data_IF_860468340659
#
_entry.id   IF_860468340659
#
_cell.length_a   1.000
_cell.length_b   1.000
_cell.length_c   1.000
_cell.angle_alpha   90.00
_cell.angle_beta   90.00
_cell.angle_gamma   90.00
#
_symmetry.space_group_name_H-M   'P 1'
#
loop_
_entity.id
_entity.type
_entity.pdbx_description
1 polymer ?
#
# COMPACT_ATOMS: atom_id res chain seq x y z
N UNK A 1 -31.24 -20.91 -9.90
CA UNK A 1 -30.46 -20.64 -8.77
C UNK A 1 -28.98 -20.78 -9.79
N UNK A 2 -28.83 -19.36 -9.80
CA UNK A 2 -27.65 -19.29 -10.19
C UNK A 2 -27.14 -17.66 -9.97
N UNK A 3 -26.70 -17.86 -8.84
CA UNK A 3 -26.45 -16.56 -8.26
C UNK A 3 -24.80 -17.51 -7.36
N UNK A 4 -24.29 -18.22 -7.12
CA UNK A 4 -23.77 -18.59 -5.93
C UNK A 4 -22.25 -19.19 -6.45
N UNK A 5 -22.07 -19.24 -7.89
CA UNK A 5 -21.19 -20.68 -8.61
C UNK A 5 -20.15 -19.02 -8.54
N UNK A 6 -20.47 -17.52 -9.08
CA UNK A 6 -19.25 -16.64 -9.49
C UNK A 6 -18.66 -16.15 -8.05
N UNK A 7 -19.17 -16.25 -6.86
CA UNK A 7 -18.61 -15.92 -5.15
C UNK A 7 -17.76 -17.20 -4.86
N UNK A 8 -17.68 -17.95 -5.65
CA UNK A 8 -17.03 -19.67 -4.99
C UNK A 8 -15.78 -19.64 -5.64
N UNK A 9 -15.55 -18.89 -7.17
CA UNK A 9 -14.37 -18.25 -7.50
C UNK A 9 -13.28 -17.40 -7.10
N UNK A 10 -13.66 -16.69 -6.32
CA UNK A 10 -12.95 -15.44 -5.88
C UNK A 10 -12.57 -15.88 -4.84
N UNK A 11 -12.80 -16.50 -3.94
CA UNK A 11 -12.88 -16.80 -2.61
C UNK A 11 -11.64 -18.09 -1.81
N UNK A 12 -10.01 -17.78 -2.06
CA UNK A 12 -9.24 -17.87 -1.35
C UNK A 12 -9.59 -17.16 -0.18
N UNK A 13 -10.36 -18.09 0.69
CA UNK A 13 -11.19 -17.29 2.37
C UNK A 13 -9.62 -16.93 3.27
N UNK A 14 -8.54 -17.56 3.07
CA UNK A 14 -7.50 -17.59 3.36
C UNK A 14 -6.66 -16.22 3.75
N UNK A 15 -6.73 -15.16 2.66
CA UNK A 15 -6.26 -14.27 2.43
C UNK A 15 -6.95 -13.13 2.45
N UNK A 16 -8.54 -12.91 2.56
CA UNK A 16 -9.70 -12.03 2.98
C UNK A 16 -9.46 -10.64 3.87
N UNK A 17 -8.99 -11.08 5.31
CA UNK A 17 -8.34 -10.14 6.25
C UNK A 17 -7.22 -9.56 5.82
N UNK A 18 -6.03 -10.17 5.48
CA UNK A 18 -5.46 -9.35 5.07
C UNK A 18 -5.70 -8.66 4.05
N UNK A 19 -5.71 -8.73 2.89
CA UNK A 19 -6.66 -7.64 1.76
C UNK A 19 -6.94 -6.61 2.33
N UNK A 20 -8.12 -7.17 3.21
CA UNK A 20 -8.97 -5.86 3.54
C UNK A 20 -7.83 -4.93 4.61
N UNK A 21 -7.16 -5.51 5.54
CA UNK A 21 -5.79 -5.03 6.44
C UNK A 21 -5.10 -3.93 5.48
N UNK A 22 -4.57 -4.77 4.35
CA UNK A 22 -3.93 -3.91 3.36
C UNK A 22 -4.55 -2.87 3.08
N UNK A 23 -5.51 -2.87 2.40
CA UNK A 23 -6.37 -2.01 1.92
C UNK A 23 -6.41 -0.67 2.84
N UNK A 24 -7.34 -0.79 3.76
CA UNK A 24 -7.35 0.05 4.89
C UNK A 24 -5.89 0.69 5.21
N UNK A 25 -5.13 -0.12 5.82
CA UNK A 25 -3.83 0.19 5.90
C UNK A 25 -3.34 1.28 4.99
N UNK A 26 -3.30 1.30 3.89
CA UNK A 26 -2.80 1.82 2.71
C UNK A 26 -3.81 2.66 2.49
N UNK A 27 -4.87 3.30 2.21
CA UNK A 27 -6.12 4.21 2.53
C UNK A 27 -6.04 4.70 3.97
N UNK A 28 -5.77 4.33 4.89
CA UNK A 28 -5.31 5.70 5.67
C UNK A 28 -3.62 6.12 6.44
N UNK A 29 -2.50 5.44 5.55
CA UNK A 29 -1.65 5.58 4.97
C UNK A 29 -1.41 7.22 4.41
N UNK A 30 -2.78 7.18 2.97
CA UNK A 30 -2.99 8.48 2.44
C UNK A 30 -2.93 9.59 3.30
N UNK A 31 -4.04 9.41 4.59
CA UNK A 31 -4.36 10.55 5.36
C UNK A 31 -3.40 10.96 6.15
N UNK A 32 -2.38 10.09 6.67
CA UNK A 32 -1.31 10.06 7.25
C UNK A 32 -0.28 10.87 6.89
N UNK A 33 -0.06 10.68 5.26
CA UNK A 33 0.98 11.43 4.57
C UNK A 33 0.45 12.30 4.16
N UNK A 34 -0.78 12.98 3.97
CA UNK A 34 -1.10 14.05 3.36
C UNK A 34 -1.73 15.02 5.17
N UNK A 35 -1.85 14.66 6.54
CA UNK A 35 -1.37 15.33 7.45
C UNK A 35 -0.14 15.75 7.69
N UNK A 36 0.79 14.64 7.43
CA UNK A 36 2.44 15.00 7.65
C UNK A 36 2.99 16.09 6.52
N UNK A 37 2.73 15.62 5.56
CA UNK A 37 2.87 16.64 4.38
C UNK A 37 1.97 17.60 3.57
N UNK A 38 2.42 18.73 3.59
CA UNK A 38 1.92 19.16 3.08
C UNK A 38 1.60 19.43 1.25
N UNK A 39 1.77 18.25 0.87
CA UNK A 39 2.01 17.75 -0.25
C UNK A 39 1.22 16.24 -0.75
N UNK A 40 -0.62 16.73 -0.94
CA UNK A 40 -1.14 15.75 -1.03
C UNK A 40 -0.99 14.66 -2.12
N UNK A 41 -0.47 15.43 -3.11
CA UNK A 41 0.07 14.60 -4.41
C UNK A 41 1.31 13.51 -4.40
N UNK A 42 2.37 13.69 -3.15
CA UNK A 42 3.15 13.14 -3.00
C UNK A 42 2.20 11.44 -2.33
N UNK A 43 1.23 11.92 -1.65
CA UNK A 43 0.46 10.46 -1.03
C UNK A 43 -0.89 9.51 -2.14
N UNK A 44 -1.18 10.52 -2.93
CA UNK A 44 -1.61 10.15 -3.91
C UNK A 44 -1.27 9.03 -5.52
N UNK A 45 0.15 9.67 -5.52
CA UNK A 45 1.10 9.14 -6.37
C UNK A 45 2.44 8.16 -5.91
N UNK A 46 1.93 7.34 -4.89
CA UNK A 46 2.19 6.67 -4.18
C UNK A 46 3.77 7.04 -4.03
N UNK A 47 3.97 7.30 -3.18
CA UNK A 47 5.65 8.24 -3.08
C UNK A 47 6.13 8.37 -4.27
N UNK A 48 5.22 8.53 -5.46
CA UNK A 48 6.58 8.70 -7.00
C UNK A 48 6.32 7.92 -7.53
N UNK A 49 6.01 6.25 -6.93
CA UNK A 49 5.86 4.98 -7.95
C UNK A 49 4.74 5.08 -9.12
N UNK A 50 4.06 6.04 -9.19
CA UNK A 50 2.95 6.27 -10.05
C UNK A 50 2.81 7.58 -10.03
N UNK A 51 2.12 7.76 -11.49
CA UNK A 51 0.88 8.81 -11.61
C UNK A 51 0.25 9.01 -10.60
N UNK A 52 -0.93 9.63 -11.29
CA UNK A 52 -2.26 9.20 -10.33
C UNK A 52 -3.54 8.33 -10.67
N UNK A 53 -2.93 7.40 -12.04
CA UNK A 53 -3.70 6.76 -12.21
C UNK A 53 -2.90 5.54 -13.19
N UNK A 54 -1.91 5.35 -13.42
CA UNK A 54 -0.65 4.32 -13.61
C UNK A 54 0.46 4.19 -13.18
N UNK A 55 1.09 3.10 -12.70
CA UNK A 55 2.48 2.81 -12.46
C UNK A 55 3.59 3.63 -13.84
N UNK A 56 4.36 4.02 -13.06
CA UNK A 56 5.28 4.87 -13.69
C UNK A 56 6.42 3.48 -14.55
N UNK A 57 6.83 3.73 -15.55
CA UNK A 57 8.14 2.90 -16.28
C UNK A 57 9.22 2.96 -15.02
N UNK A 58 10.00 2.04 -15.06
CA UNK A 58 11.15 2.27 -14.29
C UNK A 58 12.15 2.95 -14.54
N UNK A 59 12.49 3.48 -15.93
CA UNK A 59 12.76 4.46 -16.61
C UNK A 59 12.95 6.01 -15.87
N UNK A 60 11.50 6.22 -15.52
CA UNK A 60 11.12 7.40 -14.73
C UNK A 60 10.69 7.22 -13.31
N UNK A 61 11.43 5.96 -12.52
CA UNK A 61 11.56 6.12 -11.15
C UNK A 61 10.45 5.30 -10.27
N UNK A 62 9.79 4.67 -11.22
CA UNK A 62 8.44 3.50 -11.18
C UNK A 62 9.35 2.53 -10.54
N UNK A 63 8.83 1.55 -9.56
CA UNK A 63 9.13 0.10 -9.10
C UNK A 63 8.61 -1.59 -9.73
N UNK A 64 9.65 -2.41 -9.87
CA UNK A 64 8.98 -3.54 -9.99
C UNK A 64 8.39 -4.14 -8.40
N UNK A 65 7.97 -4.85 -8.69
CA UNK A 65 7.38 -6.11 -7.34
C UNK A 65 8.72 -6.71 -7.05
N UNK A 66 8.77 -6.35 -5.86
CA UNK A 66 10.26 -7.06 -5.09
C UNK A 66 10.45 -8.46 -5.18
N UNK A 67 10.86 -9.24 -5.56
CA UNK A 67 11.23 -10.65 -5.31
C UNK A 67 11.79 -11.41 -4.01
N UNK A 68 12.64 -10.22 -3.29
CA UNK A 68 13.02 -10.89 -2.27
C UNK A 68 13.03 -9.46 -0.79
N UNK A 69 13.14 -9.52 0.14
CA UNK A 69 13.04 -8.60 1.07
C UNK A 69 11.63 -7.59 1.03
N UNK A 70 11.59 -6.49 2.17
CA UNK A 70 10.66 -6.12 2.18
C UNK A 70 9.59 -5.02 1.58
N UNK A 71 8.40 -5.21 0.98
CA UNK A 71 7.42 -4.34 0.27
C UNK A 71 6.59 -3.18 1.00
N UNK A 72 7.02 -1.64 0.27
CA UNK A 72 6.52 -0.91 0.68
C UNK A 72 5.26 -0.59 0.74
N UNK A 73 4.36 -0.36 1.89
CA UNK A 73 3.11 -0.09 1.61
C UNK A 73 2.23 0.52 0.81
N UNK A 74 3.00 1.83 0.70
CA UNK A 74 2.30 2.69 -0.08
C UNK A 74 2.94 2.81 -1.64
N UNK A 75 3.33 1.95 -2.18
CA UNK A 75 4.26 2.03 -3.81
C UNK A 75 3.02 0.79 -4.30
N UNK A 76 3.03 1.15 -5.69
CA UNK A 76 2.41 1.10 -6.62
C UNK A 76 3.56 0.27 -7.40
N UNK A 77 3.73 -1.25 -7.81
CA UNK A 77 4.61 -1.65 -8.32
C UNK A 77 4.41 -2.01 -9.98
N UNK A 78 4.63 -2.49 -11.03
CA UNK A 78 4.80 -2.60 -12.40
C UNK A 78 4.59 -4.03 -12.55
N UNK A 79 4.78 -5.12 -12.07
CA UNK A 79 4.64 -6.16 -12.34
C UNK A 79 4.00 -7.30 -11.00
N UNK A 80 3.02 -5.98 -10.39
CA UNK A 80 2.26 -6.80 -9.05
C UNK A 80 1.39 -7.90 -9.34
N UNK A 81 2.09 -8.82 -8.47
CA UNK A 81 0.79 -10.62 -8.54
C UNK A 81 -0.64 -10.48 -7.98
N UNK A 82 -1.34 -10.58 -8.77
CA UNK A 82 -2.60 -10.41 -7.88
C UNK A 82 -2.76 -11.11 -7.08
N UNK A 83 -2.07 -12.14 -6.50
CA UNK A 83 -1.81 -12.43 -5.04
C UNK A 83 -0.44 -11.57 -4.58
N UNK A 84 -0.25 -10.74 -3.32
CA UNK A 84 0.55 -10.57 -2.85
C UNK A 84 1.00 -11.13 -1.57
N UNK A 85 2.45 -11.15 -1.59
CA UNK A 85 2.96 -11.20 -0.12
C UNK A 85 2.69 -10.74 0.85
N UNK A 86 1.01 -10.49 1.83
CA UNK A 86 1.06 -9.77 2.61
C UNK A 86 2.23 -9.62 4.12
N UNK A 87 2.88 -10.96 4.01
CA UNK A 87 3.52 -10.88 5.46
C UNK A 87 5.10 -9.92 5.35
N UNK A 88 5.28 -9.69 3.77
CA UNK A 88 6.26 -8.77 3.69
C UNK A 88 5.88 -7.55 3.22
N UNK A 89 4.86 -7.07 3.33
CA UNK A 89 4.48 -5.54 3.43
C UNK A 89 4.36 -4.97 4.71
N UNK A 90 4.89 -4.16 4.54
CA UNK A 90 5.65 -3.32 6.03
C UNK A 90 5.13 -1.43 5.40
N UNK A 91 5.01 -0.99 6.44
CA UNK A 91 5.23 0.74 6.38
C UNK A 91 6.39 1.33 6.40
N UNK A 92 6.94 2.38 5.25
CA UNK A 92 8.43 2.47 5.36
C UNK A 92 9.23 3.17 7.06
N UNK A 93 10.10 3.21 6.70
CA UNK A 93 10.46 4.08 8.18
C UNK A 93 9.91 5.47 8.19
N UNK A 94 10.28 6.13 6.85
CA UNK A 94 9.69 7.29 7.24
C UNK A 94 7.87 7.83 7.15
N UNK A 95 7.07 6.69 7.03
CA UNK A 95 5.63 6.58 7.40
C UNK A 95 5.84 6.61 8.69
N UNK A 96 6.23 5.77 9.00
CA UNK A 96 6.42 5.31 10.97
C UNK A 96 6.99 6.31 11.67
N UNK A 97 8.03 7.30 11.11
CA UNK A 97 8.21 8.24 11.86
C UNK A 97 7.02 9.52 11.66
N UNK A 98 6.48 9.68 10.19
CA UNK A 98 5.58 10.68 10.48
C UNK A 98 4.80 9.86 10.94
N UNK A 99 3.88 9.07 11.50
CA UNK A 99 2.80 8.86 12.24
C UNK A 99 3.16 9.33 13.85
N UNK A 100 4.56 8.60 14.04
CA UNK A 100 5.00 9.02 15.38
C UNK A 100 5.17 10.23 16.09
N UNK A 101 5.51 11.44 14.83
CA UNK A 101 5.62 12.45 14.91
C UNK A 101 4.13 13.78 15.19
N UNK A 102 3.15 12.46 14.35
CA UNK A 102 1.85 13.39 14.44
C UNK A 102 1.47 13.07 15.68
N UNK A 103 1.46 11.44 16.33
CA UNK A 103 0.76 10.91 17.31
C UNK A 103 0.68 12.12 18.91
N UNK A 104 1.83 13.30 18.65
CA UNK A 104 2.32 13.60 19.99
C UNK A 104 2.76 12.67 21.16
N UNK A 105 3.16 11.72 20.77
CA UNK A 105 3.34 11.21 22.02
C UNK A 105 4.59 11.99 23.18
N UNK A 106 4.29 11.78 24.06
CA UNK A 106 5.27 12.29 25.53
C UNK A 106 6.20 10.82 25.90
N UNK A 107 7.32 10.94 25.69
CA UNK A 107 8.15 10.05 26.60
C UNK A 107 8.16 10.39 27.48
N UNK A 108 8.06 9.74 28.96
CA UNK A 108 8.10 10.59 30.10
C UNK A 108 9.09 9.66 31.04
#
# INVERSE_FOLDING_TARGET
MEVSQRWYWMANFNDIDDDFSYTSAHEIGHEILKSYTSDSFYSYKHKGSSTLSETKPISEGGFNYPSSGEIDLMKYFNNEPYWKDFKRVVAEEKDVLCLLWLSKIKIN
#
